data_IF_906646073364
#
_entry.id   IF_906646073364
#
_cell.length_a   1.000
_cell.length_b   1.000
_cell.length_c   1.000
_cell.angle_alpha   90.00
_cell.angle_beta   90.00
_cell.angle_gamma   90.00
#
_symmetry.space_group_name_H-M   'P 1'
#
loop_
_entity.id
_entity.type
_entity.pdbx_description
1 polymer ?
#
# COMPACT_ATOMS: atom_id res chain seq x y z
N UNK A 1 19.89 1.99 2.68
CA UNK A 1 19.83 1.63 1.36
C UNK A 1 19.88 0.63 0.46
N UNK A 2 20.99 -0.80 1.21
CA UNK A 2 21.16 -2.11 0.89
C UNK A 2 19.56 -2.42 1.08
N UNK A 3 19.06 -2.86 1.68
CA UNK A 3 17.88 -3.10 2.58
C UNK A 3 16.42 -2.72 1.57
N UNK A 4 16.17 -1.25 1.67
CA UNK A 4 15.44 -0.75 0.62
C UNK A 4 15.75 -1.34 -1.24
N UNK A 5 17.11 -1.54 -1.88
CA UNK A 5 17.43 -2.21 -2.66
C UNK A 5 16.36 -3.44 -3.03
N UNK A 6 17.24 -4.52 -1.83
CA UNK A 6 16.82 -5.66 -1.67
C UNK A 6 15.45 -6.29 -1.51
N UNK A 7 14.87 -4.91 -1.53
CA UNK A 7 12.99 -5.13 -0.32
C UNK A 7 12.49 -4.95 -2.07
N UNK A 8 13.02 -4.06 -3.07
CA UNK A 8 11.98 -3.38 -3.94
C UNK A 8 12.45 -3.59 -5.19
N UNK A 9 14.36 -4.12 -5.97
CA UNK A 9 14.55 -4.71 -6.89
C UNK A 9 13.75 -5.54 -7.24
N UNK A 10 14.01 -6.38 -6.68
CA UNK A 10 13.05 -8.19 -6.83
C UNK A 10 12.09 -7.98 -7.43
N UNK A 11 11.34 -7.42 -6.52
CA UNK A 11 9.68 -6.94 -6.83
C UNK A 11 8.96 -6.48 -8.07
N UNK A 12 9.94 -5.39 -8.67
CA UNK A 12 9.91 -4.22 -9.73
C UNK A 12 10.08 -5.60 -11.14
N UNK A 13 11.07 -6.46 -11.05
CA UNK A 13 11.07 -7.51 -12.30
C UNK A 13 10.07 -8.26 -11.97
N UNK A 14 9.88 -8.97 -10.93
CA UNK A 14 8.49 -9.84 -10.70
C UNK A 14 7.23 -9.54 -11.38
N UNK A 15 7.37 -8.23 -11.19
CA UNK A 15 5.72 -7.53 -10.92
C UNK A 15 5.81 -6.95 -12.68
N UNK A 16 6.49 -6.83 -12.97
CA UNK A 16 6.96 -6.57 -14.14
C UNK A 16 6.62 -7.20 -15.27
N UNK A 17 7.27 -8.52 -15.32
CA UNK A 17 6.76 -10.10 -16.20
C UNK A 17 5.34 -10.30 -15.32
N UNK A 18 4.94 -10.28 -14.53
CA UNK A 18 3.75 -10.48 -14.27
C UNK A 18 2.97 -9.16 -14.78
N UNK A 19 3.16 -8.52 -14.74
CA UNK A 19 2.29 -7.39 -15.57
C UNK A 19 1.98 -7.34 -17.46
N UNK A 20 3.02 -7.47 -17.62
CA UNK A 20 3.57 -7.92 -19.01
C UNK A 20 2.57 -9.32 -19.86
N UNK A 21 2.65 -10.63 -19.08
CA UNK A 21 1.79 -11.89 -19.04
C UNK A 21 0.25 -11.31 -19.14
N UNK A 22 -0.33 -10.85 -17.94
CA UNK A 22 -1.47 -9.65 -17.56
C UNK A 22 -1.63 -9.21 -18.70
N UNK A 23 -1.03 -8.40 -19.89
CA UNK A 23 -1.67 -6.93 -20.76
C UNK A 23 -1.31 -7.86 -22.04
N UNK A 24 -0.07 -9.10 -22.42
CA UNK A 24 -0.22 -9.72 -23.41
C UNK A 24 -1.28 -10.76 -23.49
N UNK A 25 -0.77 -11.64 -22.72
CA UNK A 25 -1.81 -13.06 -22.78
C UNK A 25 -2.57 -13.23 -21.61
N UNK A 26 -3.48 -12.11 -21.30
CA UNK A 26 -4.76 -12.13 -19.97
C UNK A 26 -5.43 -12.78 -20.59
N UNK A 27 -5.90 -12.68 -21.94
CA UNK A 27 -7.19 -13.58 -22.89
C UNK A 27 -6.71 -15.07 -23.18
N UNK A 28 -5.41 -15.55 -22.76
CA UNK A 28 -5.37 -17.14 -22.87
C UNK A 28 -6.36 -17.49 -21.76
N UNK A 29 -7.24 -18.71 -21.64
CA UNK A 29 -8.17 -19.15 -21.32
C UNK A 29 -7.30 -19.19 -20.12
N UNK A 30 -5.78 -20.27 -20.18
CA UNK A 30 -5.33 -20.44 -18.88
C UNK A 30 -4.91 -19.61 -18.19
N UNK A 31 -4.87 -18.34 -18.49
CA UNK A 31 -4.21 -16.97 -17.75
C UNK A 31 -5.58 -16.79 -16.83
N UNK A 32 -6.69 -15.81 -17.84
CA UNK A 32 -7.89 -15.67 -17.52
C UNK A 32 -8.24 -16.49 -16.00
N UNK A 33 -8.50 -18.09 -16.61
CA UNK A 33 -9.05 -18.75 -15.38
C UNK A 33 -7.80 -18.46 -14.15
N UNK A 34 -6.80 -18.72 -14.10
CA UNK A 34 -5.97 -18.38 -12.47
C UNK A 34 -6.59 -16.76 -12.02
N UNK A 35 -6.28 -15.97 -13.15
CA UNK A 35 -6.89 -14.33 -12.31
C UNK A 35 -8.49 -14.44 -12.06
N UNK A 36 -9.52 -15.33 -12.47
CA UNK A 36 -10.41 -15.65 -12.01
C UNK A 36 -10.37 -16.19 -10.60
N UNK A 37 -9.69 -17.19 -10.17
CA UNK A 37 -9.51 -17.34 -9.33
C UNK A 37 -8.93 -16.45 -7.91
N UNK A 38 -8.10 -15.41 -8.61
CA UNK A 38 -7.36 -14.20 -7.51
C UNK A 38 -7.97 -13.29 -6.90
N UNK A 39 -9.18 -13.07 -7.83
CA UNK A 39 -10.24 -11.90 -7.96
C UNK A 39 -10.77 -12.10 -6.65
N UNK A 40 -11.57 -13.00 -6.00
CA UNK A 40 -12.36 -13.21 -5.05
C UNK A 40 -11.64 -13.64 -4.19
N UNK A 41 -10.49 -13.84 -3.79
CA UNK A 41 -9.15 -14.23 -2.80
C UNK A 41 -8.86 -12.49 -2.39
N UNK A 42 -8.86 -11.78 -3.29
CA UNK A 42 -8.14 -10.29 -3.15
C UNK A 42 -9.05 -9.57 -2.62
N UNK A 43 -10.60 -9.61 -2.82
CA UNK A 43 -11.80 -9.44 -2.30
C UNK A 43 -11.60 -9.68 -0.70
N UNK A 44 -11.19 -10.79 -0.32
CA UNK A 44 -11.66 -11.35 1.11
C UNK A 44 -10.17 -10.82 1.59
N UNK A 45 -8.85 -10.25 1.35
CA UNK A 45 -7.78 -10.03 1.72
C UNK A 45 -8.05 -8.85 2.16
N UNK A 46 -8.98 -7.81 1.36
CA UNK A 46 -9.16 -6.56 1.64
C UNK A 46 -10.04 -6.32 2.48
N UNK A 47 -11.25 -7.02 2.86
CA UNK A 47 -12.17 -7.19 3.96
C UNK A 47 -11.64 -7.66 5.04
N UNK A 48 -10.57 -8.65 4.91
CA UNK A 48 -9.79 -9.05 6.16
C UNK A 48 -9.05 -7.88 6.63
N UNK A 49 -8.33 -6.90 6.22
CA UNK A 49 -7.58 -6.08 6.36
C UNK A 49 -7.77 -4.35 6.64
N UNK A 50 -9.59 -4.60 6.47
CA UNK A 50 -10.31 -3.85 7.13
C UNK A 50 -10.35 -3.84 8.37
N UNK A 51 -10.95 -5.39 8.55
CA UNK A 51 -10.67 -5.58 10.29
C UNK A 51 -9.80 -5.64 10.73
N UNK A 52 -8.93 -6.39 10.23
CA UNK A 52 -7.30 -5.89 11.19
C UNK A 52 -6.85 -4.52 11.56
N UNK A 53 -6.71 -3.80 10.21
CA UNK A 53 -6.57 -2.39 10.90
C UNK A 53 -7.82 -2.07 11.78
N UNK A 54 -8.47 -1.76 11.52
CA UNK A 54 -10.32 -1.91 12.07
C UNK A 54 -9.74 -1.64 13.35
N UNK A 55 -9.59 -2.85 14.22
CA UNK A 55 -9.16 -3.10 15.64
C UNK A 55 -8.21 -2.47 16.13
N UNK A 56 -7.38 -1.93 15.34
CA UNK A 56 -6.29 -1.61 15.54
C UNK A 56 -6.42 0.13 15.77
N UNK A 57 -7.31 0.54 15.05
CA UNK A 57 -7.20 2.03 14.70
C UNK A 57 -8.52 2.68 15.62
N UNK A 58 -9.53 1.96 15.43
CA UNK A 58 -10.69 2.17 16.17
C UNK A 58 -10.99 2.41 17.78
N UNK A 59 -10.15 2.89 18.33
CA UNK A 59 -10.45 2.61 19.94
C UNK A 59 -11.36 3.31 20.82
N UNK A 60 -12.05 4.29 20.06
CA UNK A 60 -12.74 5.71 20.71
C UNK A 60 -13.70 5.19 19.64
N UNK A 61 -15.28 6.19 20.14
CA UNK A 61 -16.92 6.49 19.43
C UNK A 61 -16.25 7.44 18.52
N UNK A 62 -15.16 8.90 19.29
CA UNK A 62 -14.37 9.48 17.55
C UNK A 62 -13.98 8.46 16.86
N UNK A 63 -13.06 8.02 16.83
CA UNK A 63 -12.40 7.44 15.75
C UNK A 63 -13.58 6.62 14.82
N UNK A 64 -14.59 6.00 15.06
CA UNK A 64 -15.57 5.27 14.46
C UNK A 64 -15.91 6.29 13.86
N UNK A 65 -16.52 7.61 14.07
CA UNK A 65 -17.75 8.48 13.69
C UNK A 65 -16.59 9.14 12.71
N UNK A 66 -14.75 9.81 12.33
CA UNK A 66 -13.93 9.39 11.75
C UNK A 66 -13.97 8.80 10.62
N UNK A 67 -13.87 7.12 10.80
CA UNK A 67 -14.37 6.56 9.84
C UNK A 67 -15.49 6.32 8.96
N UNK A 68 -16.54 6.52 9.34
CA UNK A 68 -17.96 6.65 8.84
C UNK A 68 -17.82 7.64 8.36
N UNK A 69 -17.57 8.71 8.56
CA UNK A 69 -17.49 10.27 8.08
C UNK A 69 -16.41 9.82 6.37
N UNK A 70 -15.51 9.48 6.57
CA UNK A 70 -14.63 9.74 5.87
C UNK A 70 -15.13 8.58 4.85
N UNK A 71 -15.54 7.38 5.15
CA UNK A 71 -16.13 6.38 4.18
C UNK A 71 -17.54 6.99 3.28
N UNK A 72 -18.32 7.86 4.12
CA UNK A 72 -19.29 8.73 3.44
C UNK A 72 -18.89 9.11 2.45
N UNK A 73 -17.47 10.43 3.12
CA UNK A 73 -17.51 11.29 2.01
C UNK A 73 -16.76 11.04 0.66
N UNK A 74 -16.45 9.81 0.84
CA UNK A 74 -15.76 9.17 -0.41
C UNK A 74 -16.51 8.58 -1.28
N UNK A 75 -17.26 7.63 -0.68
CA UNK A 75 -18.18 6.94 -1.20
C UNK A 75 -19.48 7.05 -1.89
N UNK A 76 -20.25 8.40 -1.01
CA UNK A 76 -21.59 9.20 -2.18
C UNK A 76 -21.11 10.52 -2.26
N UNK A 77 -20.10 10.96 -1.85
CA UNK A 77 -19.54 12.35 -2.36
C UNK A 77 -18.57 12.75 -2.94
N UNK A 78 -18.12 11.57 -3.37
CA UNK A 78 -16.74 10.99 -4.14
C UNK A 78 -15.80 12.93 -3.67
N UNK A 79 -15.54 12.63 -2.58
CA UNK A 79 -14.28 13.72 -1.76
C UNK A 79 -13.21 13.25 -1.69
N UNK A 80 -12.20 14.23 -2.84
CA UNK A 80 -10.90 13.77 -2.73
C UNK A 80 -10.37 13.62 -1.63
N UNK A 81 -9.50 12.07 -1.78
CA UNK A 81 -8.62 11.64 -0.05
C UNK A 81 -7.91 12.12 0.30
N UNK A 82 -7.34 13.07 -0.58
CA UNK A 82 -6.61 14.73 0.61
C UNK A 82 -7.39 14.91 1.23
N UNK A 83 -8.25 15.34 1.08
CA UNK A 83 -9.33 16.52 1.64
C UNK A 83 -9.95 15.53 3.28
N UNK A 84 -9.78 13.98 2.76
CA UNK A 84 -10.31 13.15 3.56
C UNK A 84 -9.50 13.48 4.77
N UNK A 85 -8.20 13.22 4.73
CA UNK A 85 -7.03 12.50 5.24
C UNK A 85 -6.72 14.32 6.26
N UNK A 86 -6.31 15.28 5.54
CA UNK A 86 -6.21 16.61 5.98
C UNK A 86 -7.15 16.44 7.50
N UNK A 87 -8.65 16.88 6.79
CA UNK A 87 -9.88 16.96 8.01
C UNK A 87 -9.54 15.92 8.96
N UNK A 88 -9.18 14.99 8.64
CA UNK A 88 -8.91 13.51 9.95
C UNK A 88 -8.07 13.91 10.58
N UNK A 89 -7.15 14.41 10.15
CA UNK A 89 -5.47 15.08 11.01
C UNK A 89 -6.12 16.13 12.38
N UNK A 90 -6.59 17.45 11.31
CA UNK A 90 -7.13 17.83 12.31
C UNK A 90 -8.28 18.05 13.21
N UNK A 91 -8.91 17.22 12.85
CA UNK A 91 -10.05 16.47 13.92
C UNK A 91 -9.03 15.60 15.04
N UNK A 92 -7.95 14.70 14.70
CA UNK A 92 -7.63 14.08 15.75
C UNK A 92 -6.55 15.44 16.32
N UNK A 93 -6.12 15.86 15.78
CA UNK A 93 -5.94 16.97 16.94
C UNK A 93 -6.36 17.96 17.99
N UNK A 94 -7.80 18.22 17.16
CA UNK A 94 -8.51 18.73 17.72
C UNK A 94 -9.10 18.32 19.04
N UNK A 95 -9.38 16.57 18.64
CA UNK A 95 -9.83 15.86 20.03
C UNK A 95 -8.63 15.38 20.63
N UNK A 96 -7.73 15.39 20.62
CA UNK A 96 -6.47 14.69 21.20
C UNK A 96 -5.96 15.48 22.16
N UNK A 97 -6.19 17.16 21.93
CA UNK A 97 -6.15 18.51 22.66
C UNK A 97 -7.05 18.28 23.79
N UNK A 98 -7.93 17.38 23.72
CA UNK A 98 -8.77 17.77 24.95
C UNK A 98 -9.00 16.73 25.92
N UNK A 99 -8.45 15.79 25.72
CA UNK A 99 -8.49 14.93 26.40
C UNK A 99 -7.36 14.64 27.65
N UNK A 100 -7.09 15.34 28.17
CA UNK A 100 -6.11 15.89 29.53
C UNK A 100 -6.20 15.15 31.08
N UNK A 101 -7.08 14.33 31.11
CA UNK A 101 -7.41 13.66 32.42
C UNK A 101 -7.74 12.44 32.23
N UNK A 102 -7.71 11.55 30.98
CA UNK A 102 -7.77 10.24 31.34
C UNK A 102 -6.66 9.46 30.68
N UNK A 103 -5.34 8.59 31.42
CA UNK A 103 -4.44 8.35 31.02
C UNK A 103 -5.00 7.11 29.93
N UNK A 104 -4.36 7.71 28.28
CA UNK A 104 -3.54 6.87 27.38
C UNK A 104 -2.42 6.18 27.77
N UNK A 105 -2.89 4.61 28.43
CA UNK A 105 -1.58 3.58 28.14
C UNK A 105 -1.49 4.04 26.83
N UNK A 106 -0.50 4.43 26.27
CA UNK A 106 0.38 4.29 25.51
C UNK A 106 0.32 2.34 25.31
N UNK A 107 -0.45 2.00 24.83
CA UNK A 107 -0.24 0.70 24.17
C UNK A 107 1.61 1.18 23.86
N UNK A 108 3.06 0.54 24.67
CA UNK A 108 4.15 0.32 23.89
C UNK A 108 3.27 -1.14 22.86
N UNK A 109 4.19 -0.61 21.90
CA UNK A 109 4.57 -1.38 20.58
C UNK A 109 5.81 -1.64 21.55
N UNK A 110 5.83 -3.10 21.84
CA UNK A 110 6.90 -3.81 22.29
C UNK A 110 8.04 -3.67 21.15
N UNK A 111 9.36 -4.14 21.32
CA UNK A 111 10.20 -4.28 20.44
C UNK A 111 10.01 -5.32 19.85
N UNK A 112 9.74 -5.20 18.70
CA UNK A 112 10.05 -6.89 17.85
C UNK A 112 11.34 -7.34 18.16
N UNK A 113 11.57 -7.97 19.07
CA UNK A 113 12.67 -8.23 19.68
C UNK A 113 12.64 -8.97 21.50
N UNK A 114 11.74 -8.39 22.20
CA UNK A 114 11.18 -8.88 23.18
C UNK A 114 10.32 -10.53 23.25
N UNK A 115 11.50 -11.64 23.19
CA UNK A 115 10.97 -13.00 23.57
C UNK A 115 10.19 -12.59 25.16
N UNK A 116 9.04 -13.37 25.66
CA UNK A 116 8.78 -13.89 26.29
C UNK A 116 9.58 -13.73 27.86
N UNK A 117 10.07 -12.79 28.80
CA UNK A 117 10.76 -13.62 30.10
C UNK A 117 10.95 -14.67 30.29
N UNK A 118 10.93 -15.88 29.88
CA UNK A 118 12.05 -17.01 30.63
C UNK A 118 12.83 -16.31 31.63
N UNK A 119 12.45 -16.45 32.66
CA UNK A 119 13.76 -15.88 33.85
C UNK A 119 14.82 -16.65 33.52
N UNK A 120 15.99 -16.10 32.98
CA UNK A 120 17.01 -16.58 32.53
C UNK A 120 18.00 -16.22 34.32
N UNK A 121 18.68 -17.50 34.72
CA UNK A 121 19.18 -17.57 35.58
C UNK A 121 20.42 -16.07 35.57
N UNK A 122 20.79 -15.48 36.55
CA UNK A 122 22.05 -14.16 36.36
C UNK A 122 23.25 -14.99 35.59
N UNK A 123 23.37 -13.41 34.79
CA UNK A 123 24.35 -13.89 34.57
C UNK A 123 25.86 -14.58 34.68
N UNK A 124 26.45 -15.61 34.41
CA UNK A 124 27.64 -15.88 34.70
C UNK A 124 28.63 -15.29 34.79
N UNK A 125 28.99 -14.29 35.65
CA UNK A 125 30.25 -13.51 35.35
C UNK A 125 31.34 -13.46 34.83
N UNK A 126 31.85 -15.01 33.99
CA UNK A 126 32.60 -15.16 33.65
C UNK A 126 32.28 -15.51 31.60
N UNK A 127 31.12 -15.34 31.61
CA UNK A 127 30.71 -15.65 30.25
C UNK A 127 30.56 -14.36 29.36
N UNK A 128 31.27 -13.03 30.26
CA UNK A 128 31.27 -11.63 28.92
C UNK A 128 32.23 -11.59 27.88
N UNK A 129 32.03 -12.44 26.78
CA UNK A 129 32.59 -12.03 25.35
C UNK A 129 31.87 -10.89 24.91
N UNK A 130 32.59 -9.95 24.56
CA UNK A 130 32.14 -8.80 24.12
C UNK A 130 31.25 -8.86 22.89
N UNK A 131 30.37 -8.27 23.10
CA UNK A 131 29.47 -8.62 21.91
C UNK A 131 29.76 -7.35 21.05
N UNK A 132 30.08 -7.59 19.67
CA UNK A 132 30.27 -6.35 18.83
C UNK A 132 29.13 -5.48 19.11
N UNK A 133 28.26 -5.45 19.21
CA UNK A 133 26.93 -4.64 18.91
C UNK A 133 26.10 -5.30 20.91
N UNK A 134 26.40 -4.12 21.52
CA UNK A 134 25.20 -4.42 22.86
C UNK A 134 24.41 -3.50 23.01
N UNK A 135 23.23 -3.76 23.64
CA UNK A 135 21.85 -2.56 23.79
C UNK A 135 22.48 -1.34 24.45
N UNK A 136 23.43 -1.58 25.43
CA UNK A 136 23.89 -0.32 26.14
C UNK A 136 25.48 0.26 25.32
N UNK A 137 25.56 -0.23 23.81
CA UNK A 137 26.46 0.74 23.16
C UNK A 137 25.68 2.18 22.50
N UNK A 138 26.70 2.89 22.45
CA UNK A 138 26.24 4.59 22.69
C UNK A 138 25.76 4.28 20.65
N UNK A 139 24.45 5.05 20.47
CA UNK A 139 24.40 5.02 18.86
C UNK A 139 25.26 5.54 18.12
N UNK A 140 25.28 5.00 17.09
CA UNK A 140 26.22 5.47 16.17
C UNK A 140 26.31 6.78 15.62
N UNK A 141 27.31 7.36 15.11
CA UNK A 141 26.81 8.93 15.12
C UNK A 141 25.88 9.54 13.50
N UNK A 142 26.03 8.03 13.06
CA UNK A 142 24.99 8.32 11.60
C UNK A 142 23.28 8.05 12.10
N UNK A 143 22.86 7.78 13.34
CA UNK A 143 21.72 7.65 14.08
C UNK A 143 21.55 9.32 14.83
N UNK A 144 22.21 10.07 15.16
CA UNK A 144 22.16 11.66 15.84
C UNK A 144 21.66 12.07 14.50
N UNK A 145 20.71 12.98 15.68
CA UNK A 145 20.06 14.33 14.44
C UNK A 145 21.07 15.29 14.32
N UNK A 146 21.70 15.59 12.61
CA UNK A 146 22.02 16.62 12.06
C UNK A 146 21.84 17.33 11.05
N UNK A 147 21.49 18.36 11.41
CA UNK A 147 21.21 19.08 10.74
C UNK A 147 21.71 19.29 9.16
N UNK A 148 23.28 19.47 9.01
CA UNK A 148 23.74 19.49 7.81
C UNK A 148 23.56 17.72 7.05
N UNK A 149 23.18 16.93 8.06
CA UNK A 149 22.43 15.67 7.32
C UNK A 149 21.22 15.92 6.32
N UNK A 150 20.77 16.55 7.15
CA UNK A 150 19.31 16.78 6.76
C UNK A 150 19.27 17.65 5.34
N UNK A 151 19.71 18.84 5.54
CA UNK A 151 20.13 19.54 4.65
C UNK A 151 20.83 18.91 3.21
N UNK A 152 21.86 18.30 3.63
CA UNK A 152 22.06 17.64 2.45
C UNK A 152 21.50 16.08 1.79
N UNK A 153 20.55 15.20 2.40
CA UNK A 153 19.69 14.46 2.05
C UNK A 153 18.67 14.70 1.52
N UNK A 154 18.27 16.59 1.83
CA UNK A 154 16.86 16.90 1.22
C UNK A 154 17.72 17.36 -0.35
N UNK A 155 18.08 17.93 -0.22
CA UNK A 155 19.33 18.28 -1.32
C UNK A 155 19.57 17.45 -2.71
N UNK A 156 20.19 16.48 -2.10
CA UNK A 156 20.57 15.44 -2.71
C UNK A 156 18.69 14.31 -3.31
N UNK A 157 18.47 14.33 -2.37
CA UNK A 157 16.77 13.99 -2.28
C UNK A 157 16.15 15.39 -3.76
N UNK A 158 16.14 16.09 -3.34
CA UNK A 158 15.44 17.45 -4.61
C UNK A 158 15.94 17.31 -6.05
N UNK A 159 17.25 17.12 -5.98
CA UNK A 159 18.11 16.95 -7.59
C UNK A 159 17.61 15.23 -7.96
N UNK A 160 17.76 14.27 -6.96
CA UNK A 160 17.29 12.96 -7.78
C UNK A 160 15.52 12.73 -7.96
N UNK A 161 15.33 13.90 -7.57
CA UNK A 161 13.30 13.86 -7.78
C UNK A 161 13.34 15.39 -9.19
N UNK A 162 13.82 15.91 -9.14
CA UNK A 162 13.90 17.16 -10.01
C UNK A 162 14.47 16.87 -11.43
N UNK A 163 15.80 16.39 -11.51
CA UNK A 163 16.40 16.17 -12.92
C UNK A 163 16.18 14.88 -13.28
N UNK A 164 15.78 13.44 -13.47
CA UNK A 164 14.34 12.53 -14.51
C UNK A 164 13.16 13.25 -14.37
N UNK A 165 12.47 14.22 -13.92
CA UNK A 165 11.32 14.52 -14.31
C UNK A 165 12.07 15.58 -15.28
N UNK A 166 13.13 16.88 -15.00
CA UNK A 166 12.71 17.90 -16.21
C UNK A 166 13.31 16.98 -17.40
N UNK A 167 14.69 15.81 -16.99
CA UNK A 167 14.67 14.85 -18.45
C UNK A 167 12.89 14.79 -19.32
N UNK A 168 12.25 14.09 -18.60
CA UNK A 168 11.05 13.40 -19.21
C UNK A 168 9.98 14.36 -19.87
N UNK A 169 10.09 15.60 -19.55
CA UNK A 169 9.25 16.81 -19.98
C UNK A 169 9.96 17.67 -20.84
N UNK A 170 11.69 17.69 -20.96
CA UNK A 170 12.35 18.14 -22.41
C UNK A 170 12.11 16.64 -23.13
N UNK A 171 11.96 15.54 -22.99
CA UNK A 171 12.46 14.20 -23.76
C UNK A 171 10.73 14.13 -24.47
N UNK A 172 9.43 14.61 -23.94
CA UNK A 172 8.21 13.82 -24.27
C UNK A 172 7.06 14.27 -23.99
N UNK A 173 7.67 15.98 -23.52
CA UNK A 173 6.78 17.12 -22.71
C UNK A 173 6.12 17.12 -22.00
N UNK A 174 5.36 17.96 -21.24
CA UNK A 174 4.87 18.15 -20.02
C UNK A 174 3.29 17.64 -20.15
N UNK A 175 2.70 17.59 -21.45
CA UNK A 175 1.51 16.93 -21.41
C UNK A 175 1.37 15.50 -21.47
N UNK A 176 3.00 14.97 -21.54
CA UNK A 176 3.16 13.52 -22.22
C UNK A 176 2.20 12.46 -20.89
N UNK A 177 2.17 11.53 -21.04
CA UNK A 177 1.87 10.34 -20.25
C UNK A 177 2.66 9.86 -19.22
N UNK A 178 4.29 9.81 -19.27
CA UNK A 178 5.28 10.02 -18.61
C UNK A 178 5.11 11.06 -17.44
N UNK A 179 5.41 12.28 -17.75
CA UNK A 179 5.35 13.28 -16.98
C UNK A 179 3.56 12.87 -16.02
N UNK A 180 2.52 12.95 -16.86
CA UNK A 180 1.69 12.79 -15.79
C UNK A 180 1.43 11.63 -14.64
N UNK A 181 2.46 10.54 -15.43
CA UNK A 181 2.48 9.45 -13.99
C UNK A 181 3.34 9.92 -12.98
N UNK A 182 4.60 10.90 -13.78
CA UNK A 182 5.65 11.45 -12.39
C UNK A 182 4.72 12.27 -11.52
N UNK A 183 4.18 12.49 -11.94
CA UNK A 183 3.26 13.84 -11.38
C UNK A 183 2.43 12.83 -10.33
N UNK A 184 1.78 12.22 -11.28
CA UNK A 184 0.35 11.95 -9.85
C UNK A 184 1.24 10.95 -9.29
N UNK A 185 1.89 9.64 -9.39
CA UNK A 185 2.20 9.26 -8.38
C UNK A 185 3.77 10.12 -7.59
N UNK A 186 4.26 10.85 -7.98
CA UNK A 186 5.11 11.52 -6.53
C UNK A 186 3.96 12.54 -5.48
N UNK A 187 2.91 13.12 -6.31
CA UNK A 187 1.74 13.35 -5.28
C UNK A 187 1.12 12.08 -4.63
N UNK A 188 0.67 10.79 -5.07
CA UNK A 188 0.58 9.81 -4.26
C UNK A 188 0.95 9.49 -3.46
N UNK A 189 2.27 8.93 -3.32
CA UNK A 189 3.15 9.17 -2.14
C UNK A 189 3.42 10.06 -1.11
N UNK A 190 3.06 11.24 -1.52
CA UNK A 190 3.01 12.77 -0.82
C UNK A 190 1.86 12.89 0.15
N UNK A 191 0.78 12.21 -0.46
CA UNK A 191 -0.38 12.77 0.50
C UNK A 191 -1.09 11.46 0.61
N UNK A 192 -0.28 9.97 0.94
CA UNK A 192 -1.02 8.66 1.35
C UNK A 192 -0.88 8.41 2.31
N UNK A 193 -1.68 8.15 3.22
CA UNK A 193 -1.39 7.44 4.18
C UNK A 193 -2.59 6.06 4.97
N UNK A 194 -1.81 4.86 5.35
CA UNK A 194 -2.91 4.60 5.73
C UNK A 194 -2.11 2.64 5.11
N UNK A 195 -1.39 2.91 4.73
CA UNK A 195 -0.16 1.45 3.95
C UNK A 195 -0.72 1.91 2.45
N UNK A 196 -0.46 0.10 1.80
CA UNK A 196 -0.80 0.16 0.36
C UNK A 196 -2.21 -0.11 -0.11
N UNK A 197 -3.02 -0.87 0.38
CA UNK A 197 -4.32 -0.70 0.39
C UNK A 197 -5.20 0.62 0.45
N UNK A 198 -4.71 1.65 0.87
CA UNK A 198 -5.12 2.81 0.88
C UNK A 198 -4.75 4.09 0.09
N UNK A 199 -3.53 3.20 -0.06
CA UNK A 199 -2.78 3.65 -1.72
C UNK A 199 -3.58 3.71 -3.00
N UNK A 200 -3.80 2.37 -2.75
CA UNK A 200 -4.21 1.81 -3.75
C UNK A 200 -5.69 2.40 -4.11
N UNK A 201 -6.62 3.00 -2.98
CA UNK A 201 -7.65 3.25 -3.03
C UNK A 201 -7.80 4.58 -4.05
N UNK A 202 -6.77 5.45 -3.26
CA UNK A 202 -6.79 7.08 -3.83
C UNK A 202 -6.21 6.84 -4.96
N UNK A 203 -5.16 5.67 -5.52
CA UNK A 203 -4.78 5.46 -6.88
C UNK A 203 -5.99 5.22 -7.54
N UNK A 204 -6.57 4.10 -7.59
CA UNK A 204 -7.81 3.22 -8.43
C UNK A 204 -8.91 4.62 -8.82
N UNK A 205 -9.49 5.54 -7.73
CA UNK A 205 -9.85 6.50 -7.92
C UNK A 205 -9.50 7.57 -9.05
N UNK A 206 -8.40 8.15 -9.18
CA UNK A 206 -8.07 8.99 -10.44
C UNK A 206 -7.71 8.19 -11.61
N UNK A 207 -6.80 6.27 -11.30
CA UNK A 207 -6.61 5.74 -12.59
C UNK A 207 -7.50 5.10 -13.33
N UNK A 208 -8.79 4.74 -12.63
CA UNK A 208 -10.09 4.27 -13.10
C UNK A 208 -11.05 5.09 -13.40
N UNK A 209 -11.21 6.39 -12.68
CA UNK A 209 -12.18 7.31 -12.94
C UNK A 209 -11.12 8.52 -13.93
N UNK A 210 -10.80 9.51 -13.27
CA UNK A 210 -10.44 10.41 -13.99
C UNK A 210 -9.56 10.59 -15.32
N UNK A 211 -8.30 9.43 -15.31
CA UNK A 211 -7.72 9.09 -16.30
C UNK A 211 -7.86 8.01 -17.03
N UNK A 212 -8.96 7.09 -16.73
CA UNK A 212 -9.05 6.06 -17.42
C UNK A 212 -7.50 5.16 -17.55
N UNK A 213 -6.67 5.24 -16.97
CA UNK A 213 -5.62 3.96 -17.12
C UNK A 213 -5.83 2.97 -17.18
N UNK A 214 -6.99 2.14 -16.21
CA UNK A 214 -7.32 0.96 -15.96
C UNK A 214 -8.50 0.88 -15.37
N UNK A 215 -9.00 -0.20 -15.36
CA UNK A 215 -10.29 -0.63 -15.36
C UNK A 215 -10.64 -1.19 -13.32
N UNK A 216 -11.43 -0.81 -12.85
CA UNK A 216 -11.54 -1.45 -11.64
C UNK A 216 -11.39 -2.53 -11.48
N UNK A 217 -11.74 -3.33 -12.58
CA UNK A 217 -11.54 -5.14 -12.39
C UNK A 217 -10.00 -5.13 -12.43
N UNK A 218 -9.17 -4.28 -13.31
CA UNK A 218 -7.79 -4.37 -13.77
C UNK A 218 -6.93 -3.78 -12.01
N UNK A 219 -7.79 -2.97 -11.17
CA UNK A 219 -7.40 -2.98 -10.13
C UNK A 219 -7.13 -3.72 -9.32
N UNK A 220 -7.98 -4.81 -9.08
CA UNK A 220 -8.35 -5.83 -8.37
C UNK A 220 -7.50 -7.08 -9.21
N UNK A 221 -6.96 -7.14 -10.47
CA UNK A 221 -5.90 -7.60 -10.65
C UNK A 221 -4.57 -7.57 -10.47
N UNK A 222 -4.37 -6.56 -10.85
CA UNK A 222 -3.08 -5.70 -10.41
C UNK A 222 -2.81 -6.05 -9.06
N UNK A 223 -3.88 -5.43 -7.86
CA UNK A 223 -3.43 -6.06 -6.26
C UNK A 223 -3.83 -7.68 -6.46
N UNK A 224 -4.09 -8.46 -7.01
CA UNK A 224 -4.07 -10.05 -7.01
C UNK A 224 -2.40 -10.55 -7.34
N UNK A 225 -2.04 -9.54 -8.09
CA UNK A 225 -0.49 -10.27 -8.71
C UNK A 225 0.24 -9.68 -7.81
N UNK A 226 0.11 -8.46 -7.35
CA UNK A 226 1.27 -8.04 -6.13
C UNK A 226 1.29 -8.67 -5.02
N UNK A 227 -0.01 -9.32 -4.63
CA UNK A 227 -0.10 -10.16 -3.37
C UNK A 227 0.57 -11.83 -3.76
N UNK A 228 0.47 -11.87 -5.08
CA UNK A 228 2.00 -13.24 -4.78
C UNK A 228 3.14 -13.13 -5.45
N UNK A 229 3.77 -11.32 -5.24
CA UNK A 229 4.99 -11.41 -5.33
C UNK A 229 5.59 -11.79 -3.76
N UNK A 230 6.78 -11.82 -3.50
CA UNK A 230 7.99 -11.43 -2.40
C UNK A 230 8.03 -9.75 -2.46
N UNK A 231 7.47 -9.08 -1.84
CA UNK A 231 7.33 -7.70 -1.61
C UNK A 231 6.90 -6.70 -1.51
N UNK A 232 7.62 -5.42 -1.37
CA UNK A 232 5.83 -5.11 -0.95
C UNK A 232 5.06 -4.55 -1.51
N UNK A 233 3.22 -4.53 -0.65
CA UNK A 233 1.88 -4.86 -1.59
C UNK A 233 1.90 -3.06 -2.87
N UNK A 234 2.62 -2.28 -2.52
CA UNK A 234 3.03 -1.05 -3.18
C UNK A 234 3.19 -1.11 -4.14
N UNK A 235 3.68 -2.18 -4.61
CA UNK A 235 4.34 -2.65 -6.19
C UNK A 235 2.60 -2.55 -7.17
N UNK A 236 1.56 -2.78 -6.37
CA UNK A 236 0.65 -2.60 -7.50
C UNK A 236 0.52 -1.41 -8.39
N UNK A 237 0.88 -0.36 -7.26
CA UNK A 237 0.94 0.96 -8.42
C UNK A 237 2.23 0.68 -9.48
N UNK A 238 3.03 -0.10 -9.40
CA UNK A 238 3.53 -0.02 -10.98
C UNK A 238 2.81 -1.16 -12.02
N UNK A 239 2.05 -1.55 -11.43
CA UNK A 239 1.39 -2.34 -12.87
C UNK A 239 0.31 -0.97 -13.24
N UNK A 240 -0.44 -0.26 -12.24
CA UNK A 240 -1.09 0.67 -12.80
C UNK A 240 -0.54 1.78 -13.60
N UNK A 241 0.61 2.11 -13.74
CA UNK A 241 1.34 3.10 -14.52
C UNK A 241 1.98 1.71 -15.81
N UNK A 242 2.29 0.73 -15.53
CA UNK A 242 2.39 -0.14 -16.31
C UNK A 242 1.39 -0.36 -17.39
N UNK A 243 0.21 -0.24 -17.06
CA UNK A 243 -0.99 -0.96 -18.00
C UNK A 243 -1.51 1.22 -18.67
N UNK A 244 -1.13 1.67 -17.69
CA UNK A 244 -1.40 3.01 -18.02
C UNK A 244 -0.99 3.54 -19.61
N UNK A 245 0.29 3.03 -19.78
CA UNK A 245 1.59 3.15 -20.98
C UNK A 245 1.53 2.15 -21.69
N UNK A 246 0.79 0.77 -21.51
CA UNK A 246 0.92 0.03 -22.37
C UNK A 246 -0.58 0.14 -23.35
N UNK A 247 -1.34 1.05 -22.79
CA UNK A 247 -2.69 1.59 -23.85
C UNK A 247 -2.41 2.82 -24.09
N UNK A 248 -1.56 3.79 -23.94
CA UNK A 248 -1.42 4.58 -24.42
C UNK A 248 0.03 4.81 -24.87
N UNK A 249 0.79 4.22 -25.48
CA UNK A 249 2.34 4.31 -25.83
C UNK A 249 2.61 6.04 -26.54
N UNK A 250 1.93 6.56 -26.94
CA UNK A 250 2.25 7.70 -27.66
C UNK A 250 3.54 7.71 -28.24
N UNK A 251 3.60 7.00 -29.63
CA UNK A 251 4.64 6.93 -29.94
C UNK A 251 5.79 5.89 -29.94
N UNK A 252 5.79 5.20 -29.01
CA UNK A 252 6.37 4.57 -28.75
C UNK A 252 6.01 3.10 -28.76
N UNK A 253 6.89 1.80 -29.03
CA UNK A 253 6.62 0.77 -28.68
C UNK A 253 5.91 0.34 -27.46
N UNK A 254 4.33 -0.55 -27.61
CA UNK A 254 3.59 -1.00 -26.65
C UNK A 254 4.66 -1.24 -25.22
N UNK A 255 5.18 -2.05 -25.27
CA UNK A 255 6.24 -2.71 -24.62
C UNK A 255 7.55 -2.00 -23.92
N UNK A 256 7.75 -1.10 -24.82
CA UNK A 256 8.98 0.04 -24.48
C UNK A 256 8.29 1.03 -23.50
N UNK A 257 7.03 1.72 -23.79
CA UNK A 257 6.23 1.97 -23.16
C UNK A 257 5.48 1.68 -21.64
N UNK A 258 5.24 0.96 -21.78
CA UNK A 258 4.49 0.21 -20.29
C UNK A 258 6.15 -0.19 -19.58
N UNK A 259 6.91 -0.41 -20.24
CA UNK A 259 8.06 -0.96 -19.43
C UNK A 259 8.98 0.28 -18.67
N UNK A 260 8.89 1.89 -19.36
CA UNK A 260 8.92 3.40 -19.52
C UNK A 260 8.02 3.51 -18.17
N UNK A 261 6.98 3.47 -18.15
CA UNK A 261 5.60 4.18 -17.02
C UNK A 261 5.29 2.99 -16.03
N UNK A 262 6.08 2.07 -16.31
CA UNK A 262 6.25 0.90 -14.87
C UNK A 262 7.37 1.53 -13.84
N UNK A 263 8.82 1.83 -14.72
CA UNK A 263 9.76 2.56 -14.13
C UNK A 263 9.90 3.88 -13.73
N UNK A 264 8.62 4.69 -14.34
CA UNK A 264 8.68 5.62 -13.39
C UNK A 264 7.72 5.70 -12.41
N UNK A 265 6.76 5.11 -12.36
CA UNK A 265 5.75 4.53 -11.57
C UNK A 265 6.23 4.09 -10.15
N UNK A 266 7.39 3.42 -10.40
CA UNK A 266 8.27 2.88 -8.79
C UNK A 266 8.95 4.10 -8.30
N UNK A 267 9.75 4.76 -9.87
CA UNK A 267 10.84 5.85 -9.30
C UNK A 267 10.03 6.49 -8.02
N UNK A 268 8.84 7.23 -8.89
CA UNK A 268 8.49 8.83 -8.58
C UNK A 268 7.67 8.49 -6.70
N UNK A 269 7.16 6.89 -6.80
CA UNK A 269 6.38 6.52 -5.82
C UNK A 269 7.62 6.55 -4.71
N UNK A 270 8.49 5.76 -4.77
CA UNK A 270 9.49 5.40 -3.62
C UNK A 270 10.51 6.40 -3.28
N UNK A 271 11.22 6.98 -4.57
CA UNK A 271 11.93 8.17 -4.09
C UNK A 271 11.51 9.47 -2.86
N UNK A 272 10.42 9.92 -3.06
CA UNK A 272 10.02 10.65 -1.36
C UNK A 272 9.82 9.75 -0.33
N UNK A 273 9.22 8.80 -0.43
CA UNK A 273 9.15 7.65 0.83
C UNK A 273 10.46 7.79 1.98
N UNK A 274 11.40 7.11 0.63
CA UNK A 274 13.03 7.08 0.85
C UNK A 274 13.74 8.06 1.13
N UNK A 275 13.18 9.47 0.97
CA UNK A 275 13.49 10.83 1.12
C UNK A 275 13.09 11.11 3.00
N UNK A 276 12.26 10.70 3.02
CA UNK A 276 11.40 11.02 4.21
C UNK A 276 11.82 9.85 5.38
N UNK A 277 11.76 8.62 5.23
CA UNK A 277 12.88 7.95 6.03
C UNK A 277 14.02 8.52 6.23
N UNK A 278 14.96 8.38 5.10
CA UNK A 278 16.05 9.34 5.77
C UNK A 278 16.78 10.56 6.60
N UNK A 279 15.41 11.37 6.32
CA UNK A 279 15.26 12.47 6.77
C UNK A 279 14.74 12.58 8.28
N UNK A 280 13.72 11.67 8.19
CA UNK A 280 12.94 11.44 9.49
C UNK A 280 13.44 10.44 10.58
N UNK A 281 14.14 9.20 9.98
CA UNK A 281 14.69 8.35 11.05
C UNK A 281 15.35 8.73 12.23
N UNK A 282 16.43 9.70 12.19
CA UNK A 282 17.39 10.17 13.26
C UNK A 282 16.04 11.06 14.14
N UNK A 283 15.26 11.45 14.00
CA UNK A 283 14.15 12.22 14.86
C UNK A 283 13.28 11.17 15.44
N UNK A 284 13.03 9.95 14.83
CA UNK A 284 11.48 9.26 15.39
C UNK A 284 11.37 9.04 16.61
N UNK A 285 12.55 9.10 17.72
CA UNK A 285 12.34 9.34 18.84
C UNK A 285 11.34 10.07 19.94
N UNK A 286 12.27 11.57 18.98
CA UNK A 286 11.60 12.61 19.37
C UNK A 286 9.90 12.67 19.13
N UNK A 287 9.73 12.32 17.89
CA UNK A 287 8.40 12.80 17.42
C UNK A 287 7.84 11.45 17.88
N UNK A 288 7.76 10.43 18.17
CA UNK A 288 7.30 9.58 18.91
C UNK A 288 6.53 9.87 20.38
N UNK A 289 7.37 10.98 21.07
CA UNK A 289 6.57 11.67 22.64
C UNK A 289 5.94 12.78 22.24
N UNK A 290 5.17 13.20 21.17
CA UNK A 290 4.69 14.12 20.88
C UNK A 290 3.06 13.61 20.99
N UNK A 291 2.17 14.21 21.88
CA UNK A 291 0.95 13.63 21.77
C UNK A 291 -0.05 14.14 20.85
N UNK A 292 0.38 15.58 20.19
CA UNK A 292 -0.04 16.24 19.28
C UNK A 292 -0.13 15.36 18.18
N UNK A 293 1.42 14.89 17.67
CA UNK A 293 1.21 14.05 16.42
C UNK A 293 0.51 13.01 16.41
N UNK A 294 0.72 12.21 17.47
CA UNK A 294 -0.11 10.74 17.71
C UNK A 294 -1.43 10.70 17.26
N UNK A 295 -1.98 12.02 17.87
CA UNK A 295 -3.42 12.18 18.13
C UNK A 295 -3.66 12.87 16.38
N UNK A 296 -2.87 13.44 15.62
CA UNK A 296 -3.51 13.48 14.21
C UNK A 296 -3.42 12.37 13.98
N UNK A 297 -2.10 11.64 13.79
CA UNK A 297 -2.28 10.23 12.98
C UNK A 297 -3.36 9.40 13.25
N UNK A 298 -3.59 9.26 14.36
CA UNK A 298 -4.76 8.31 14.99
C UNK A 298 -6.09 8.54 14.38
N UNK A 299 -6.23 9.96 14.10
CA UNK A 299 -7.42 10.83 13.11
C UNK A 299 -6.93 10.14 12.05
N UNK A 300 -5.79 10.31 11.57
CA UNK A 300 -5.56 9.79 9.83
C UNK A 300 -5.93 8.06 9.87
N UNK A 301 -5.09 7.40 10.81
CA UNK A 301 -5.37 5.95 10.50
C UNK A 301 -6.99 5.33 10.37
N UNK A 302 -8.09 6.31 11.49
CA UNK A 302 -9.24 5.81 11.22
C UNK A 302 -10.17 6.45 10.46
N UNK A 303 -9.71 7.62 9.17
CA UNK A 303 -10.00 7.43 8.24
C UNK A 303 -9.55 6.80 7.30
N UNK A 304 -8.74 6.24 7.26
CA UNK A 304 -8.02 5.26 6.45
C UNK A 304 -8.84 3.73 6.31
N UNK A 305 -9.61 3.51 7.55
CA UNK A 305 -10.20 2.33 7.82
C UNK A 305 -11.30 3.00 6.82
N UNK A 306 -12.26 3.97 7.17
CA UNK A 306 -13.11 4.09 5.91
C UNK A 306 -13.03 4.40 4.71
N UNK A 307 -11.54 4.47 4.28
CA UNK A 307 -11.11 4.67 2.59
C UNK A 307 -11.33 3.15 2.49
N UNK A 308 -10.33 2.15 3.02
CA UNK A 308 -10.43 1.13 2.71
C UNK A 308 -11.84 0.65 2.60
N UNK A 309 -12.21 0.41 3.59
CA UNK A 309 -13.90 0.30 3.26
C UNK A 309 -14.72 0.36 1.80
N UNK A 310 -14.52 1.59 1.31
CA UNK A 310 -14.70 2.35 0.14
C UNK A 310 -14.34 1.17 -1.07
N UNK A 311 -13.04 1.06 -0.67
CA UNK A 311 -11.84 -0.21 -1.86
C UNK A 311 -12.84 -1.38 -1.76
N UNK A 312 -13.21 -1.82 -0.44
CA UNK A 312 -13.72 -3.25 -0.31
C UNK A 312 -15.21 -3.53 -0.86
N UNK A 313 -15.74 -2.44 -0.82
CA UNK A 313 -17.06 -2.57 -1.90
C UNK A 313 -17.02 -2.13 -3.14
N UNK A 314 -16.06 -1.16 -3.77
CA UNK A 314 -15.94 -1.10 -5.05
C UNK A 314 -15.17 -2.68 -5.63
N UNK A 315 -14.22 -2.91 -5.31
CA UNK A 315 -13.81 -3.91 -5.72
C UNK A 315 -14.25 -5.76 -5.23
N UNK A 316 -15.23 -5.66 -4.37
CA UNK A 316 -16.20 -6.57 -4.18
C UNK A 316 -17.76 -6.22 -5.48
N UNK A 317 -18.01 -5.30 -5.48
CA UNK A 317 -19.26 -4.97 -6.79
C UNK A 317 -18.12 -5.51 -7.65
N UNK A 318 -17.01 -4.79 -8.26
CA UNK A 318 -16.15 -5.44 -9.76
C UNK A 318 -16.19 -7.06 -10.03
N UNK A 319 -15.72 -8.06 -8.70
CA UNK A 319 -15.93 -9.53 -8.50
C UNK A 319 -16.91 -9.93 -8.61
N UNK A 320 -17.86 -9.81 -7.66
CA UNK A 320 -19.15 -10.50 -7.26
C UNK A 320 -20.15 -10.17 -8.47
N UNK A 321 -20.56 -8.82 -8.94
CA UNK A 321 -21.29 -8.85 -10.11
C UNK A 321 -20.53 -7.60 -10.98
N UNK A 322 -19.67 -8.35 -11.49
CA UNK A 322 -18.80 -8.01 -13.04
C UNK A 322 -19.72 -7.17 -14.02
N UNK A 323 -20.88 -7.62 -13.47
CA UNK A 323 -21.86 -6.85 -15.06
C UNK A 323 -22.84 -6.30 -14.20
N UNK A 324 -22.94 -5.76 -13.29
CA UNK A 324 -24.09 -5.03 -12.67
C UNK A 324 -24.74 -5.90 -11.61
N UNK A 325 -25.56 -5.53 -10.50
CA UNK A 325 -26.36 -6.07 -9.80
C UNK A 325 -27.51 -6.74 -10.45
N UNK A 326 -28.17 -6.51 -11.42
CA UNK A 326 -29.37 -6.97 -11.92
C UNK A 326 -28.60 -7.32 -13.55
N UNK A 327 -27.61 -8.13 -13.28
CA UNK A 327 -27.49 -8.79 -14.52
C UNK A 327 -26.83 -10.39 -14.34
N UNK A 328 -27.40 -10.78 -12.50
CA UNK A 328 -26.77 -11.84 -12.17
C UNK A 328 -25.27 -11.68 -11.38
N UNK A 329 -25.63 -12.65 -10.09
CA UNK A 329 -24.07 -12.85 -9.35
C UNK A 329 -23.51 -13.97 -9.79
N UNK A 330 -21.76 -13.56 -10.21
CA UNK A 330 -21.24 -14.68 -9.93
C UNK A 330 -20.73 -14.86 -8.52
N UNK A 331 -21.98 -16.40 -8.52
CA UNK A 331 -21.89 -17.29 -7.55
C UNK A 331 -20.61 -18.27 -6.98
N UNK A 332 -19.61 -18.17 -8.29
CA UNK A 332 -18.30 -18.94 -8.00
C UNK A 332 -17.27 -17.61 -7.18
N UNK A 333 -17.37 -16.71 -7.96
CA UNK A 333 -16.35 -15.62 -6.94
C UNK A 333 -17.41 -15.15 -5.67
N UNK A 334 -17.91 -14.85 -5.22
CA UNK A 334 -19.10 -14.46 -4.00
C UNK A 334 -18.46 -16.11 -3.26
N UNK A 335 -18.65 -16.86 -3.65
CA UNK A 335 -18.27 -18.93 -2.83
C UNK A 335 -16.76 -18.42 -2.38
N UNK A 336 -16.16 -18.37 -2.64
CA UNK A 336 -14.92 -18.35 -3.08
C UNK A 336 -14.08 -17.43 -2.34
N UNK A 337 -14.51 -15.96 -2.43
CA UNK A 337 -14.40 -14.82 -1.52
C UNK A 337 -14.89 -15.28 0.04
N UNK A 338 -16.06 -15.67 0.03
CA UNK A 338 -16.64 -16.16 1.68
C UNK A 338 -15.81 -17.13 2.48
N UNK A 339 -14.93 -18.08 1.37
CA UNK A 339 -14.54 -19.36 1.88
C UNK A 339 -12.93 -18.95 2.15
N UNK A 340 -12.46 -18.17 1.26
CA UNK A 340 -10.80 -17.37 1.73
C UNK A 340 -11.24 -16.22 2.91
N UNK A 341 -12.22 -16.02 2.98
CA UNK A 341 -12.08 -14.84 3.73
C UNK A 341 -12.03 -15.54 5.43
N UNK A 342 -13.40 -16.87 5.06
CA UNK A 342 -13.05 -17.65 6.22
C UNK A 342 -11.71 -18.30 6.89
N UNK A 343 -11.00 -19.07 6.09
CA UNK A 343 -9.52 -19.19 6.34
C UNK A 343 -8.61 -18.43 6.30
N UNK A 344 -8.73 -16.91 6.02
CA UNK A 344 -7.96 -15.84 6.32
C UNK A 344 -8.04 -15.26 7.88
N UNK A 345 -9.25 -15.25 7.67
CA UNK A 345 -9.73 -14.30 9.33
C UNK A 345 -10.00 -15.36 10.59
N UNK A 346 -10.53 -16.68 10.32
CA UNK A 346 -10.61 -17.45 11.58
C UNK A 346 -9.54 -18.04 11.38
N UNK A 347 -9.18 -19.21 9.89
CA UNK A 347 -8.25 -20.15 10.07
C UNK A 347 -6.78 -19.32 10.24
N UNK A 348 -6.40 -18.44 10.19
CA UNK A 348 -5.22 -17.44 10.42
C UNK A 348 -4.15 -18.61 9.46
N UNK A 349 -4.99 -18.72 7.78
CA UNK A 349 -4.18 -19.52 6.86
C UNK A 349 -3.14 -18.32 6.11
N UNK A 350 -1.95 -18.76 5.56
CA UNK A 350 -1.37 -17.93 4.94
C UNK A 350 -1.46 -17.17 3.65
N UNK A 351 -2.00 -15.64 3.98
CA UNK A 351 -1.99 -15.32 2.72
C UNK A 351 -1.49 -15.92 1.09
N UNK A 352 -0.60 -16.22 0.60
CA UNK A 352 0.48 -16.28 -0.65
C UNK A 352 -0.43 -18.10 -0.64
N UNK A 353 -0.30 -18.75 0.42
CA UNK A 353 -1.19 -19.95 0.26
C UNK A 353 -2.46 -19.71 -0.59
N UNK A 354 -3.46 -19.23 0.11
CA UNK A 354 -4.82 -19.15 0.04
C UNK A 354 -4.66 -18.31 -1.72
N UNK A 355 -3.93 -17.40 -1.90
CA UNK A 355 -4.11 -16.83 -3.13
C UNK A 355 -3.93 -17.97 -4.80
N UNK A 356 -2.41 -18.56 -3.96
CA UNK A 356 -1.95 -19.87 -4.79
C UNK A 356 -3.43 -20.82 -5.33
N UNK A 357 -3.90 -20.80 -3.78
CA UNK A 357 -5.21 -22.22 -4.20
C UNK A 357 -6.07 -21.53 -4.82
N UNK A 358 -6.19 -19.97 -5.11
CA UNK A 358 -7.31 -19.59 -5.65
C UNK A 358 -7.21 -19.53 -7.14
N UNK A 359 -5.76 -19.17 -7.31
CA UNK A 359 -5.32 -19.11 -8.79
C UNK A 359 -5.48 -20.74 -9.68
N UNK A 360 -5.45 -21.79 -8.26
CA UNK A 360 -5.14 -23.28 -8.99
C UNK A 360 -7.07 -23.64 -8.93
N UNK A 361 -8.18 -23.11 -8.63
CA UNK A 361 -9.24 -23.75 -8.26
C UNK A 361 -9.80 -22.71 -9.53
N UNK A 362 -9.41 -21.50 -10.05
CA UNK A 362 -9.68 -20.90 -11.08
C UNK A 362 -9.62 -21.53 -12.40
N UNK A 363 -8.38 -21.41 -12.32
CA UNK A 363 -7.68 -22.50 -13.18
C UNK A 363 -8.23 -23.93 -14.03
N UNK A 364 -8.31 -24.49 -12.57
CA UNK A 364 -9.38 -25.62 -12.68
C UNK A 364 -10.80 -26.10 -13.10
N UNK A 365 -11.49 -24.41 -12.83
CA UNK A 365 -12.89 -24.55 -13.42
C UNK A 365 -13.05 -24.59 -14.94
N UNK A 366 -11.84 -23.68 -14.96
CA UNK A 366 -11.67 -22.99 -16.31
C UNK A 366 -11.25 -24.23 -17.98
N UNK A 367 -10.63 -25.67 -17.39
CA UNK A 367 -10.37 -26.57 -17.97
C UNK A 367 -11.89 -27.33 -17.68
N UNK A 368 -12.05 -27.65 -16.57
CA UNK A 368 -13.58 -28.32 -16.14
C UNK A 368 -14.68 -27.94 -17.04
N UNK A 369 -15.02 -26.86 -17.41
CA UNK A 369 -16.20 -26.40 -17.20
C UNK A 369 -16.49 -25.65 -19.06
N UNK A 370 -14.90 -26.41 -20.18
CA UNK A 370 -15.02 -25.40 -21.42
C UNK A 370 -16.15 -26.53 -22.22
#
# INVERSE_FOLDING_TARGET
>A
IVAGAFFVIPSIFVLLGLSYIYAAYGNIPAVAGVLAGFKPVVVAIVVEAILKIGKRAIKRGTHLLIAVAAFVAIYFFHVPFPLIIVAAALIGLAVGSQGSGAGVKSDSVKPAGQSPELSSPAPDPQSLSPTIIDDDAPPPAHTLPSRARVTRTLAVGLALWTLPFAAIILWRGWDSLHAQEYRYFTQAALVTFGGAYAVLAYVTQAAAGSFGWITRVQAVDGLALAETTPGPLIMVLQFVGFMAAWRNPQGMTQTASAITGALITTYATFLPCFIFIFVGAPYIEVLRGNRKLTAALSGITAAVVGVILNLALVFGAAVIWPNGLGNGTDWFAATLSAASFIALYLLKADVLLIVILGGLIGLGRTFLFR
#
